data_IF_955176185268
#
_entry.id   IF_955176185268
#
_cell.length_a   1.000
_cell.length_b   1.000
_cell.length_c   1.000
_cell.angle_alpha   90.00
_cell.angle_beta   90.00
_cell.angle_gamma   90.00
#
_symmetry.space_group_name_H-M   'P 1'
#
loop_
_entity.id
_entity.type
_entity.pdbx_description
1 polymer ?
#
# COMPACT_ATOMS: atom_id res chain seq x y z
N UNK A 1 19.62 -2.15 26.65
CA UNK A 1 18.47 -2.42 25.87
C UNK A 1 18.61 -1.35 24.50
N UNK A 2 18.54 -1.72 23.20
CA UNK A 2 18.59 -1.25 22.25
C UNK A 2 17.15 -0.73 21.79
N UNK A 3 16.89 0.65 21.94
CA UNK A 3 15.61 1.25 21.56
C UNK A 3 15.72 1.15 19.87
N UNK A 4 14.46 0.18 19.78
CA UNK A 4 13.75 -0.26 18.63
C UNK A 4 13.78 1.18 18.10
N UNK A 5 14.59 1.99 17.10
CA UNK A 5 14.57 2.96 16.43
C UNK A 5 13.78 3.36 15.68
N UNK A 6 12.36 4.23 15.28
CA UNK A 6 11.32 4.34 15.01
C UNK A 6 11.83 3.74 12.98
N UNK A 7 11.44 3.36 12.71
CA UNK A 7 10.94 3.22 11.37
C UNK A 7 10.35 4.19 10.50
N UNK A 8 10.95 5.22 10.98
CA UNK A 8 9.98 6.40 10.52
C UNK A 8 9.60 6.27 9.02
N UNK A 9 10.01 5.12 7.78
CA UNK A 9 9.36 4.64 6.43
C UNK A 9 9.80 3.35 5.77
N UNK A 10 9.11 2.03 6.09
CA UNK A 10 8.82 1.55 5.01
C UNK A 10 9.38 1.15 3.27
N UNK A 11 10.13 1.00 2.52
CA UNK A 11 10.11 0.55 1.88
C UNK A 11 9.71 -0.68 1.25
N UNK A 12 8.61 -1.41 0.70
CA UNK A 12 7.83 -2.21 0.51
C UNK A 12 7.42 -2.47 -1.49
N UNK A 13 8.93 -3.12 -2.12
CA UNK A 13 9.12 -3.06 -3.24
C UNK A 13 8.01 -4.21 -3.98
N UNK A 14 7.65 -3.83 -5.20
CA UNK A 14 7.28 -5.33 -5.88
C UNK A 14 5.85 -5.83 -5.63
N UNK A 15 5.20 -4.79 -5.59
CA UNK A 15 3.76 -4.68 -4.86
C UNK A 15 3.01 -5.11 -6.52
N UNK A 16 1.57 -5.84 -6.24
CA UNK A 16 0.98 -5.44 -7.53
C UNK A 16 -0.30 -5.00 -7.51
N UNK A 17 -0.71 -4.16 -7.96
CA UNK A 17 -1.60 -3.33 -8.26
C UNK A 17 -2.95 -4.17 -8.71
N UNK A 18 -4.01 -4.33 -7.81
CA UNK A 18 -5.10 -5.48 -7.86
C UNK A 18 -6.30 -4.70 -8.41
N UNK A 19 -7.70 -5.11 -8.93
CA UNK A 19 -8.85 -4.41 -9.26
C UNK A 19 -9.96 -5.32 -8.85
N UNK A 20 -10.83 -5.64 -8.28
CA UNK A 20 -12.08 -5.80 -8.11
C UNK A 20 -13.31 -5.22 -8.32
N UNK A 21 -14.47 -5.72 -8.46
CA UNK A 21 -15.57 -5.41 -8.57
C UNK A 21 -16.41 -5.68 -7.22
N UNK A 22 -16.98 -4.72 -6.38
CA UNK A 22 -18.22 -5.16 -5.70
C UNK A 22 -19.48 -4.23 -5.78
N UNK A 23 -20.33 -5.40 -6.43
CA UNK A 23 -21.25 -4.76 -6.75
C UNK A 23 -21.28 -3.84 -8.52
N UNK A 24 -21.59 -2.61 -8.22
CA UNK A 24 -21.07 -1.68 -9.24
C UNK A 24 -20.05 -0.54 -8.67
N UNK A 25 -19.27 -0.68 -7.97
CA UNK A 25 -18.21 -0.02 -7.21
C UNK A 25 -16.98 -0.96 -7.57
N UNK A 26 -15.55 -0.21 -8.36
CA UNK A 26 -14.06 -0.75 -8.89
C UNK A 26 -13.49 -0.58 -7.49
N UNK A 27 -12.96 -1.39 -6.92
CA UNK A 27 -12.03 -1.14 -5.86
C UNK A 27 -10.83 -1.43 -5.98
N UNK A 28 -9.27 -0.92 -5.94
CA UNK A 28 -8.29 -0.75 -6.42
C UNK A 28 -7.58 -0.93 -5.05
N UNK A 29 -6.39 -2.17 -4.97
CA UNK A 29 -5.93 -2.77 -3.64
C UNK A 29 -4.60 -3.00 -3.72
N UNK A 30 -4.02 -3.59 -2.82
CA UNK A 30 -2.30 -4.30 -2.85
C UNK A 30 -2.57 -5.06 -1.75
N UNK A 31 -1.94 -6.00 -1.95
CA UNK A 31 -1.40 -7.06 -0.79
C UNK A 31 -0.04 -6.68 -0.40
N UNK A 32 0.15 -6.60 0.63
CA UNK A 32 1.76 -6.07 1.45
C UNK A 32 2.02 -7.60 1.89
N UNK A 33 3.14 -7.92 1.11
CA UNK A 33 3.98 -9.13 1.50
C UNK A 33 4.20 -9.62 2.36
N UNK A 34 4.01 -10.86 3.06
CA UNK A 34 4.06 -11.32 4.21
C UNK A 34 5.15 -11.17 4.95
N UNK A 35 6.05 -11.50 4.42
CA UNK A 35 7.70 -10.80 4.50
C UNK A 35 7.82 -9.62 5.85
N UNK A 36 6.61 -8.76 5.61
CA UNK A 36 6.95 -7.21 6.22
C UNK A 36 5.69 -7.24 7.03
N UNK A 37 5.44 -8.28 7.52
CA UNK A 37 3.79 -8.20 8.66
C UNK A 37 4.98 -7.86 10.07
N UNK A 38 5.79 -8.40 10.42
CA UNK A 38 6.12 -7.76 11.81
C UNK A 38 6.33 -5.94 11.99
N UNK A 39 6.49 -5.52 10.64
CA UNK A 39 6.48 -4.17 10.45
C UNK A 39 4.97 -3.33 10.63
N UNK A 40 4.29 -4.14 10.36
CA UNK A 40 3.25 -3.59 9.91
C UNK A 40 1.67 -3.58 11.41
N UNK A 41 1.19 -2.37 11.21
CA UNK A 41 0.27 -2.45 11.92
C UNK A 41 -1.01 -1.70 11.45
N UNK A 42 -2.33 -2.32 12.58
CA UNK A 42 -3.14 -1.24 12.18
C UNK A 42 -3.41 0.10 12.48
N UNK A 43 -4.15 0.79 11.87
CA UNK A 43 -3.96 2.21 12.14
C UNK A 43 -3.82 2.79 10.95
N UNK A 44 -3.69 4.24 10.89
CA UNK A 44 -3.43 5.02 9.34
C UNK A 44 -1.91 4.68 9.20
N UNK A 45 -1.37 4.55 8.14
CA UNK A 45 0.12 5.15 7.33
C UNK A 45 -0.23 5.89 6.25
N UNK A 46 1.04 7.19 6.13
CA UNK A 46 1.09 7.49 4.86
C UNK A 46 1.76 6.77 3.57
N UNK A 47 1.08 6.83 2.62
CA UNK A 47 1.68 5.74 1.13
C UNK A 47 1.65 7.30 0.22
N UNK A 48 2.80 6.42 -0.11
CA UNK A 48 3.17 6.94 -1.37
C UNK A 48 3.77 5.51 -2.37
N UNK A 49 3.42 5.77 -3.39
CA UNK A 49 3.78 4.84 -5.01
C UNK A 49 4.73 5.18 -5.46
N UNK A 50 5.81 4.35 -5.52
CA UNK A 50 6.73 4.75 -6.73
C UNK A 50 6.54 3.59 -8.01
N UNK A 51 6.26 4.54 -9.06
CA UNK A 51 5.92 3.81 -10.26
C UNK A 51 7.07 4.42 -11.25
N UNK A 52 7.76 3.44 -12.36
CA UNK A 52 9.11 3.79 -13.06
C UNK A 52 9.87 4.68 -12.01
N UNK A 53 9.72 6.20 -12.54
CA UNK A 53 10.61 7.16 -12.11
C UNK A 53 10.20 7.91 -11.29
N UNK A 54 8.29 8.06 -10.81
CA UNK A 54 7.59 8.72 -10.47
C UNK A 54 6.69 8.65 -9.19
N UNK A 55 7.04 9.65 -8.19
CA UNK A 55 6.68 9.26 -7.20
C UNK A 55 5.10 9.95 -6.84
N UNK A 56 4.19 8.95 -6.81
CA UNK A 56 2.68 9.08 -6.49
C UNK A 56 2.36 9.40 -4.91
N UNK A 57 1.96 10.71 -4.38
CA UNK A 57 1.28 10.67 -3.16
C UNK A 57 -0.33 10.35 -2.78
N UNK A 58 -0.16 8.94 -2.03
CA UNK A 58 -1.56 8.38 -2.21
C UNK A 58 -2.54 9.28 -0.86
N UNK A 59 -1.42 8.99 0.13
CA UNK A 59 -1.79 9.75 0.84
C UNK A 59 -2.34 8.80 2.45
N UNK A 60 -3.19 9.43 3.57
CA UNK A 60 -3.41 8.23 4.19
C UNK A 60 -4.23 7.00 3.98
N UNK A 61 -4.11 5.88 4.56
CA UNK A 61 -4.68 5.14 4.26
C UNK A 61 -4.46 3.64 5.54
N UNK A 62 -5.43 3.24 5.35
CA UNK A 62 -6.20 2.04 6.76
C UNK A 62 -5.15 0.77 5.64
N UNK A 63 -4.39 0.22 7.14
CA UNK A 63 -3.89 -1.15 6.35
C UNK A 63 -5.02 -2.33 7.46
N UNK A 64 -5.55 -2.71 6.31
CA UNK A 64 -6.78 -3.94 6.30
C UNK A 64 -6.01 -5.53 6.77
N UNK A 65 -6.20 -6.41 7.77
CA UNK A 65 -5.68 -7.78 7.05
C UNK A 65 -6.75 -8.73 6.78
N UNK A 66 -6.68 -9.48 5.54
CA UNK A 66 -7.34 -10.38 4.56
C UNK A 66 -6.95 -11.66 4.63
N UNK A 67 -7.00 -12.52 5.58
CA UNK A 67 -6.35 -14.04 5.83
C UNK A 67 -4.98 -13.40 6.46
N UNK A 68 -4.11 -14.13 6.01
CA UNK A 68 -2.80 -13.80 6.47
C UNK A 68 -1.75 -12.62 5.97
N UNK A 69 -2.13 -11.82 5.13
CA UNK A 69 -1.80 -10.74 4.73
C UNK A 69 -2.52 -9.56 5.03
N UNK A 70 -1.20 -8.11 5.03
CA UNK A 70 -2.21 -7.07 5.03
C UNK A 70 -2.32 -6.53 3.72
N UNK A 71 -3.73 -6.09 3.36
CA UNK A 71 -3.72 -5.47 2.42
C UNK A 71 -4.16 -3.55 2.60
N UNK A 72 -3.71 -2.61 1.25
CA UNK A 72 -4.38 -1.48 1.62
C UNK A 72 -5.37 -1.07 0.03
N UNK A 73 -6.62 0.11 0.35
CA UNK A 73 -6.95 0.60 -1.44
C UNK A 73 -6.46 1.27 -1.57
N UNK A 74 -6.50 1.39 -2.62
CA UNK A 74 -6.12 2.62 -3.92
C UNK A 74 -7.12 3.73 -3.78
N UNK A 75 -6.86 5.24 -3.87
CA UNK A 75 -7.73 6.19 -4.52
C UNK A 75 -8.65 6.23 -5.63
N UNK A 76 -9.73 5.78 -5.39
CA UNK A 76 -10.22 6.28 -6.97
C UNK A 76 -10.16 7.26 -7.90
N UNK A 77 -10.10 8.60 -7.11
CA UNK A 77 -9.67 9.81 -8.07
C UNK A 77 -8.05 9.52 -8.54
N UNK A 78 -7.49 8.26 -8.20
CA UNK A 78 -6.46 7.91 -9.49
C UNK A 78 -6.66 7.29 -10.18
N UNK A 79 -8.03 6.64 -10.48
CA UNK A 79 -8.18 5.44 -11.62
C UNK A 79 -7.30 4.83 -12.71
N UNK A 80 -7.13 6.08 -13.16
CA UNK A 80 -6.46 6.03 -14.22
C UNK A 80 -5.22 5.68 -14.61
N UNK A 81 -4.54 5.98 -13.22
CA UNK A 81 -3.23 5.30 -13.07
C UNK A 81 -3.25 3.97 -12.71
N UNK A 82 -4.29 3.54 -11.91
CA UNK A 82 -4.13 2.27 -11.45
C UNK A 82 -4.06 1.39 -12.50
N UNK A 83 -5.30 2.22 -13.65
CA UNK A 83 -5.53 1.07 -14.76
C UNK A 83 -4.16 0.69 -15.72
N UNK A 84 -3.50 1.46 -15.44
CA UNK A 84 -1.87 1.25 -16.31
C UNK A 84 -1.33 0.85 -15.79
N UNK A 85 -0.97 0.55 -14.54
CA UNK A 85 -0.31 -0.62 -13.68
C UNK A 85 -1.49 -1.74 -12.96
N UNK A 86 -2.16 -2.04 -13.63
CA UNK A 86 -2.95 -2.56 -13.31
C UNK A 86 -2.50 -4.46 -13.62
N UNK A 87 -2.27 -5.35 -12.98
CA UNK A 87 -1.66 -6.81 -12.60
C UNK A 87 0.17 -6.30 -12.87
N UNK A 88 0.29 -4.97 -12.84
CA UNK A 88 2.12 -4.91 -12.68
C UNK A 88 2.47 -4.06 -11.40
N UNK A 89 4.05 -4.27 -11.05
CA UNK A 89 4.21 -3.84 -10.23
C UNK A 89 4.61 -2.82 -9.90
N UNK A 90 4.94 -2.44 -8.67
CA UNK A 90 4.99 -0.83 -7.83
C UNK A 90 5.51 -0.83 -6.49
N UNK A 91 6.66 -0.14 -6.19
CA UNK A 91 7.09 0.01 -5.28
C UNK A 91 6.14 0.89 -4.24
N UNK A 92 6.07 0.89 -2.94
CA UNK A 92 5.18 1.56 -1.81
C UNK A 92 6.05 1.93 -1.05
N UNK A 93 6.35 3.43 -0.05
CA UNK A 93 6.80 3.89 1.27
C UNK A 93 5.90 3.88 1.99
N UNK A 94 5.84 3.33 3.16
CA UNK A 94 4.82 3.30 4.36
C UNK A 94 5.56 3.96 5.51
N UNK A 95 4.92 5.29 6.21
CA UNK A 95 5.44 5.96 7.19
C UNK A 95 4.37 5.60 8.45
N UNK A 96 4.65 5.66 8.74
CA UNK A 96 3.35 5.54 10.49
C UNK A 96 3.00 6.96 10.58
N UNK A 97 2.26 7.01 10.81
CA UNK A 97 0.98 8.43 11.65
C UNK A 97 1.22 8.04 12.97
N UNK A 98 1.90 9.05 14.05
CA UNK A 98 1.87 8.77 15.09
C UNK A 98 0.53 8.65 15.66
#
# INVERSE_FOLDING_TARGET
>A
MKNLAELGKLLIPGVTVSKMKSGKKEIYYIYLPHRFERYLSHGKWSITAIVGEKEILIGLRSLYKHGNYFMLTLPISLKQIWEQYLGKEIDLILEKVA
#
